data_IF_205847973644
#
_entry.id   IF_205847973644
#
_cell.length_a   1.000
_cell.length_b   1.000
_cell.length_c   1.000
_cell.angle_alpha   90.00
_cell.angle_beta   90.00
_cell.angle_gamma   90.00
#
_symmetry.space_group_name_H-M   'P 1'
#
loop_
_entity.id
_entity.type
_entity.pdbx_description
1 polymer ?
#
# COMPACT_ATOMS: atom_id res chain seq x y z
N UNK A 1 -14.25 -51.45 -19.23
CA UNK A 1 -14.94 -50.39 -18.06
C UNK A 1 -13.48 -49.48 -17.64
N UNK A 2 -13.51 -48.79 -18.29
CA UNK A 2 -12.19 -47.74 -18.30
C UNK A 2 -12.40 -45.73 -18.43
N UNK A 3 -13.89 -45.99 -18.26
CA UNK A 3 -14.53 -44.13 -18.68
C UNK A 3 -14.82 -43.53 -17.37
N UNK A 4 -14.51 -44.08 -16.24
CA UNK A 4 -14.73 -43.40 -15.19
C UNK A 4 -13.96 -42.78 -14.20
N UNK A 5 -12.27 -42.83 -14.62
CA UNK A 5 -11.34 -42.55 -13.60
C UNK A 5 -11.03 -41.22 -13.23
N UNK A 6 -11.63 -40.28 -14.73
CA UNK A 6 -11.23 -39.00 -14.59
C UNK A 6 -12.52 -37.87 -13.89
N UNK A 7 -13.35 -38.39 -13.53
CA UNK A 7 -14.46 -37.80 -12.96
C UNK A 7 -14.15 -37.35 -11.48
N UNK A 8 -13.58 -38.26 -10.71
CA UNK A 8 -12.84 -38.27 -9.05
C UNK A 8 -12.27 -36.68 -9.03
N UNK A 9 -10.72 -36.70 -9.98
CA UNK A 9 -10.27 -35.95 -9.56
C UNK A 9 -10.85 -34.42 -10.01
N UNK A 10 -11.59 -34.06 -10.74
CA UNK A 10 -12.50 -33.21 -11.17
C UNK A 10 -13.39 -32.40 -9.68
N UNK A 11 -14.18 -33.39 -9.04
CA UNK A 11 -14.88 -33.04 -8.26
C UNK A 11 -14.32 -32.81 -6.84
N UNK A 12 -12.82 -33.56 -6.83
CA UNK A 12 -12.10 -32.97 -5.48
C UNK A 12 -11.25 -31.56 -5.66
N UNK A 13 -10.76 -31.13 -7.16
CA UNK A 13 -10.90 -29.53 -7.09
C UNK A 13 -11.91 -28.63 -7.34
N UNK A 14 -12.85 -29.15 -7.49
CA UNK A 14 -14.05 -28.06 -7.06
C UNK A 14 -14.72 -27.50 -6.13
N UNK A 15 -14.88 -28.89 -5.10
CA UNK A 15 -14.93 -29.30 -3.65
C UNK A 15 -13.95 -28.33 -3.23
N UNK A 16 -12.77 -28.27 -3.47
CA UNK A 16 -11.19 -27.72 -2.53
C UNK A 16 -11.43 -26.30 -3.24
N UNK A 17 -11.79 -26.26 -4.16
CA UNK A 17 -11.95 -24.45 -4.55
C UNK A 17 -13.64 -23.62 -3.81
N UNK A 18 -14.69 -24.87 -3.68
CA UNK A 18 -15.65 -24.13 -3.00
C UNK A 18 -15.45 -24.06 -1.41
N UNK A 19 -14.61 -25.03 -0.82
CA UNK A 19 -13.99 -24.93 1.00
C UNK A 19 -13.08 -23.48 0.81
N UNK A 20 -12.25 -23.11 0.19
CA UNK A 20 -11.44 -22.23 -0.37
C UNK A 20 -12.43 -20.89 -0.03
N UNK A 21 -13.67 -21.02 -1.31
CA UNK A 21 -14.23 -19.67 -1.25
C UNK A 21 -15.08 -19.61 0.17
N UNK A 22 -15.24 -20.49 0.65
CA UNK A 22 -16.17 -20.75 1.97
C UNK A 22 -14.63 -20.35 2.93
N UNK A 23 -13.79 -20.43 3.24
CA UNK A 23 -13.06 -20.16 4.31
C UNK A 23 -12.65 -18.54 3.98
N UNK A 24 -12.45 -18.06 2.60
CA UNK A 24 -12.61 -16.41 2.41
C UNK A 24 -13.70 -15.82 2.72
N UNK A 25 -15.18 -16.45 2.77
CA UNK A 25 -16.33 -15.63 3.09
C UNK A 25 -16.43 -15.54 4.35
N UNK A 26 -15.96 -16.25 5.24
CA UNK A 26 -15.87 -16.20 6.94
C UNK A 26 -14.11 -15.14 7.69
N UNK A 27 -13.54 -14.82 6.67
CA UNK A 27 -12.64 -13.92 7.30
C UNK A 27 -13.55 -12.79 6.37
N UNK A 28 -13.83 -11.63 7.45
CA UNK A 28 -14.66 -10.53 7.40
C UNK A 28 -13.19 -9.77 6.68
N UNK A 29 -14.14 -8.96 5.16
CA UNK A 29 -12.93 -8.56 4.53
C UNK A 29 -12.21 -7.31 4.66
N UNK A 30 -11.39 -7.10 4.08
CA UNK A 30 -10.92 -5.68 4.51
C UNK A 30 -11.87 -4.30 4.71
N UNK A 31 -11.88 -3.71 5.94
CA UNK A 31 -12.17 -2.77 6.46
C UNK A 31 -12.41 -1.75 5.35
N UNK A 32 -13.34 -0.93 4.82
CA UNK A 32 -13.65 0.13 3.30
C UNK A 32 -13.01 1.45 4.00
N UNK A 33 -12.14 2.15 3.24
CA UNK A 33 -12.57 3.42 3.14
C UNK A 33 -13.90 4.16 3.17
N UNK A 34 -14.29 5.17 4.05
CA UNK A 34 -14.99 5.95 3.97
C UNK A 34 -14.67 7.43 3.56
N UNK A 35 -15.58 8.11 2.59
CA UNK A 35 -16.17 9.54 2.73
C UNK A 35 -16.92 10.06 2.89
N UNK A 36 -16.91 11.18 3.61
CA UNK A 36 -18.01 11.95 3.90
C UNK A 36 -18.19 13.75 3.66
N UNK A 37 -19.32 14.34 3.17
CA UNK A 37 -18.84 15.92 3.16
C UNK A 37 -19.70 16.43 3.75
N UNK A 38 -19.23 17.81 4.58
CA UNK A 38 -20.11 18.69 5.58
C UNK A 38 -19.79 19.94 4.71
N UNK A 39 -21.31 20.90 4.66
CA UNK A 39 -21.25 21.86 4.04
C UNK A 39 -21.52 22.39 5.66
N UNK A 40 -20.75 23.63 5.53
CA UNK A 40 -20.32 24.35 6.98
C UNK A 40 -20.03 26.00 6.77
N UNK A 41 -21.04 27.00 6.82
CA UNK A 41 -20.92 28.35 6.50
C UNK A 41 -20.50 28.62 5.15
N UNK A 42 -21.03 27.73 4.04
CA UNK A 42 -20.35 27.44 2.64
C UNK A 42 -19.16 26.69 2.41
N UNK A 43 -18.27 26.56 3.43
CA UNK A 43 -16.93 25.59 3.65
C UNK A 43 -17.44 23.93 3.26
N UNK A 44 -16.59 23.82 2.22
CA UNK A 44 -17.01 22.29 2.20
C UNK A 44 -15.88 21.31 3.07
N UNK A 45 -16.26 20.60 3.96
CA UNK A 45 -15.11 19.67 4.31
C UNK A 45 -15.50 18.70 4.12
N UNK A 46 -14.20 17.45 3.46
CA UNK A 46 -14.38 16.19 3.40
C UNK A 46 -13.39 15.26 4.15
N UNK A 47 -13.90 14.57 4.96
CA UNK A 47 -13.52 13.52 5.72
C UNK A 47 -13.49 12.40 4.52
N UNK A 48 -12.00 11.65 5.08
CA UNK A 48 -11.48 10.44 4.44
C UNK A 48 -11.00 9.43 5.77
N UNK A 49 -11.69 8.12 5.88
CA UNK A 49 -10.52 7.78 6.84
C UNK A 49 -11.11 6.03 6.07
N UNK A 50 -10.36 5.19 7.20
CA UNK A 50 -10.43 3.78 7.21
C UNK A 50 -11.00 3.44 8.65
N UNK A 51 -12.21 3.61 9.13
CA UNK A 51 -12.79 3.71 10.41
C UNK A 51 -12.74 1.84 11.45
N UNK A 52 -11.64 1.17 11.75
CA UNK A 52 -11.47 0.75 12.14
C UNK A 52 -10.47 0.71 13.57
N UNK A 53 -10.83 -0.31 14.37
CA UNK A 53 -10.49 -0.09 15.96
C UNK A 53 -9.12 0.33 16.25
N UNK A 54 -7.91 0.62 16.86
CA UNK A 54 -7.11 1.17 17.15
C UNK A 54 -6.47 3.02 16.60
N UNK A 55 -5.20 2.84 16.23
CA UNK A 55 -4.94 4.27 15.61
C UNK A 55 -5.26 4.22 14.02
N UNK A 56 -6.59 5.26 13.96
CA UNK A 56 -6.83 5.67 12.44
C UNK A 56 -6.07 6.98 12.15
N UNK A 57 -5.79 6.92 10.94
CA UNK A 57 -5.42 8.21 10.12
C UNK A 57 -6.91 8.80 9.70
N UNK A 58 -6.86 10.22 9.91
CA UNK A 58 -8.13 10.83 9.16
C UNK A 58 -7.21 12.09 8.23
N UNK A 59 -7.85 12.14 7.15
CA UNK A 59 -7.94 12.90 5.83
C UNK A 59 -9.01 14.04 6.38
N UNK A 60 -8.60 15.32 5.91
CA UNK A 60 -9.68 16.42 5.88
C UNK A 60 -9.24 16.94 4.96
N UNK A 61 -10.28 17.23 4.13
CA UNK A 61 -9.92 18.57 2.85
C UNK A 61 -11.08 18.93 3.04
N UNK A 62 -10.35 20.29 3.11
CA UNK A 62 -11.01 21.84 3.06
C UNK A 62 -11.12 22.66 2.10
N UNK A 63 -12.50 23.14 1.54
CA UNK A 63 -12.22 24.19 0.23
C UNK A 63 -13.36 25.21 0.71
N UNK A 64 -12.99 26.43 0.13
CA UNK A 64 -13.56 27.65 0.55
C UNK A 64 -15.52 27.55 -0.29
N UNK A 65 -16.17 28.47 0.30
CA UNK A 65 -17.35 28.54 -0.64
C UNK A 65 -16.63 29.43 -2.36
N UNK A 66 -15.80 29.62 -2.72
CA UNK A 66 -15.94 29.32 -3.94
C UNK A 66 -15.30 28.09 -4.81
N UNK A 67 -15.04 27.34 -3.93
CA UNK A 67 -14.54 26.00 -4.68
C UNK A 67 -13.09 25.75 -4.51
N UNK A 68 -11.85 26.50 -3.93
CA UNK A 68 -10.73 27.16 -3.84
C UNK A 68 -10.15 25.90 -2.51
N UNK A 69 -9.03 25.27 -2.70
CA UNK A 69 -8.04 24.45 -1.83
C UNK A 69 -7.74 25.37 -0.70
N UNK A 70 -7.75 24.95 0.65
CA UNK A 70 -7.30 26.38 1.85
C UNK A 70 -6.11 25.74 2.64
N UNK A 71 -4.77 26.33 2.04
CA UNK A 71 -3.62 26.13 2.53
C UNK A 71 -3.30 26.69 3.92
N UNK A 72 -4.34 27.44 4.34
CA UNK A 72 -3.67 28.17 5.76
C UNK A 72 -4.67 28.28 6.80
N UNK A 73 -5.04 27.13 6.69
CA UNK A 73 -5.83 27.06 7.97
C UNK A 73 -5.69 25.66 8.84
N UNK A 74 -5.74 26.18 10.49
CA UNK A 74 -5.29 25.08 11.75
C UNK A 74 -6.32 24.11 11.58
N UNK A 75 -6.49 22.80 11.45
CA UNK A 75 -7.16 21.81 11.38
C UNK A 75 -6.89 21.22 12.48
N UNK A 76 -7.77 20.77 13.66
CA UNK A 76 -7.83 19.98 14.73
C UNK A 76 -9.10 18.71 14.47
N UNK A 77 -8.91 17.59 15.06
CA UNK A 77 -9.62 16.37 15.11
C UNK A 77 -10.15 16.12 16.22
N UNK A 78 -11.33 15.91 16.74
CA UNK A 78 -11.53 14.96 17.91
C UNK A 78 -12.41 14.12 17.90
N UNK A 79 -12.15 13.05 18.58
CA UNK A 79 -12.97 11.56 18.21
C UNK A 79 -13.82 11.54 19.86
N UNK A 80 -14.96 11.15 19.60
CA UNK A 80 -16.40 11.47 20.25
C UNK A 80 -16.86 10.51 20.12
N UNK A 81 -16.88 9.26 21.04
CA UNK A 81 -18.07 8.34 21.67
C UNK A 81 -19.59 9.02 22.07
N UNK A 82 -20.99 8.67 21.82
CA UNK A 82 -21.56 9.52 22.39
C UNK A 82 -22.07 8.77 23.14
N UNK A 83 -22.58 7.70 22.75
CA UNK A 83 -23.09 6.29 23.73
C UNK A 83 -22.29 5.96 25.10
N UNK A 84 -21.02 6.04 25.36
CA UNK A 84 -20.50 6.03 25.98
C UNK A 84 -19.85 7.28 26.82
N UNK A 85 -20.10 8.46 25.70
CA UNK A 85 -19.61 9.99 26.72
C UNK A 85 -17.90 10.40 26.95
N UNK A 86 -17.14 9.08 26.00
CA UNK A 86 -15.54 9.06 25.99
C UNK A 86 -15.67 10.16 24.38
N UNK A 87 -14.55 11.42 25.10
CA UNK A 87 -13.81 11.87 24.25
C UNK A 87 -12.44 12.13 23.91
N UNK A 88 -11.52 12.04 23.17
CA UNK A 88 -10.32 12.52 23.02
C UNK A 88 -9.94 13.62 23.58
N UNK A 89 -8.62 14.53 23.46
CA UNK A 89 -7.93 15.45 23.25
C UNK A 89 -7.84 15.86 21.87
N UNK A 90 -8.35 16.82 21.66
CA UNK A 90 -8.43 17.26 19.99
C UNK A 90 -6.86 17.70 19.64
N UNK A 91 -6.40 16.88 18.35
CA UNK A 91 -5.51 16.48 17.63
C UNK A 91 -4.86 18.12 17.08
N UNK A 92 -4.25 18.27 16.27
CA UNK A 92 -3.80 19.12 15.36
C UNK A 92 -3.82 17.88 14.04
N UNK A 93 -4.31 18.25 13.04
CA UNK A 93 -4.28 17.94 11.29
C UNK A 93 -2.93 18.74 10.90
N UNK A 94 -1.94 17.87 9.95
CA UNK A 94 -1.10 18.57 9.79
C UNK A 94 -1.17 18.70 8.36
N UNK A 95 -0.78 19.44 7.80
CA UNK A 95 -0.89 19.92 6.08
C UNK A 95 -0.03 19.28 5.27
N UNK A 96 -0.86 18.50 4.59
CA UNK A 96 0.38 17.51 4.17
C UNK A 96 0.08 18.15 2.59
N UNK A 97 -0.84 18.50 2.25
CA UNK A 97 -0.27 19.66 0.47
C UNK A 97 -1.58 20.43 1.14
N UNK A 98 -1.48 21.76 -0.13
CA UNK A 98 -2.72 22.96 -0.32
C UNK A 98 -3.88 22.13 -0.06
N UNK A 99 -4.65 22.74 1.21
CA UNK A 99 -6.07 22.22 1.20
C UNK A 99 -6.55 20.91 2.21
N UNK A 100 -5.03 19.99 2.40
CA UNK A 100 -5.72 18.80 2.94
C UNK A 100 -5.19 18.71 3.87
N UNK A 101 -5.21 18.30 5.21
CA UNK A 101 -4.95 18.09 6.63
C UNK A 101 -4.80 16.46 6.99
N UNK A 102 -3.63 16.15 7.18
CA UNK A 102 -3.82 14.86 8.16
C UNK A 102 -3.84 14.12 9.64
N UNK A 103 -5.05 14.34 9.91
CA UNK A 103 -4.61 13.92 11.58
C UNK A 103 -4.41 12.31 11.88
N UNK A 104 -4.50 12.18 12.94
CA UNK A 104 -4.80 10.78 13.55
C UNK A 104 -5.26 10.92 15.02
N UNK A 105 -6.26 9.92 15.06
CA UNK A 105 -7.16 9.51 16.12
C UNK A 105 -6.98 8.32 16.98
N UNK A 106 -7.65 7.69 18.04
CA UNK A 106 -7.30 6.52 18.05
C UNK A 106 -8.84 6.13 18.28
N UNK A 107 -9.73 5.09 18.08
CA UNK A 107 -11.00 4.32 17.99
C UNK A 107 -10.86 3.26 18.99
N UNK A 108 -11.19 3.62 20.27
CA UNK A 108 -10.62 2.19 21.21
C UNK A 108 -12.01 1.32 21.11
N UNK A 109 -12.79 1.40 20.76
CA UNK A 109 -13.82 0.74 20.02
C UNK A 109 -14.65 0.19 19.06
N UNK A 110 -15.50 -0.57 18.51
CA UNK A 110 -16.19 -1.12 17.32
C UNK A 110 -17.09 -0.39 18.05
N UNK A 111 -17.85 0.62 17.13
CA UNK A 111 -19.18 1.64 16.86
C UNK A 111 -19.47 2.49 16.45
N UNK A 112 -20.44 3.33 16.55
CA UNK A 112 -20.48 4.95 15.85
C UNK A 112 -19.66 5.69 16.95
N UNK A 113 -19.04 6.33 15.87
CA UNK A 113 -18.23 7.68 16.65
C UNK A 113 -18.29 9.36 15.75
N UNK A 114 -18.04 9.97 16.28
CA UNK A 114 -18.62 11.19 15.66
C UNK A 114 -16.93 11.81 15.88
N UNK A 115 -16.48 12.24 14.59
CA UNK A 115 -15.06 13.08 14.58
C UNK A 115 -15.48 14.56 14.33
N UNK A 116 -15.47 15.32 15.24
CA UNK A 116 -15.43 16.43 15.35
C UNK A 116 -14.10 17.51 14.43
N UNK A 117 -14.31 17.42 13.62
CA UNK A 117 -13.30 18.80 12.85
C UNK A 117 -13.42 20.31 13.11
N UNK A 118 -12.42 20.46 13.96
CA UNK A 118 -12.35 22.04 13.86
C UNK A 118 -11.28 22.64 12.72
N UNK A 119 -11.99 23.22 11.83
CA UNK A 119 -11.11 24.49 11.39
C UNK A 119 -11.07 26.21 11.23
N UNK A 120 -9.90 26.61 11.51
CA UNK A 120 -9.64 27.88 11.91
C UNK A 120 -9.13 28.34 10.79
N UNK A 121 -9.68 29.23 9.92
CA UNK A 121 -9.68 30.08 8.80
C UNK A 121 -8.38 31.29 9.73
N UNK A 122 -7.18 31.25 9.07
CA UNK A 122 -6.10 32.52 9.48
C UNK A 122 -6.93 34.12 9.66
N UNK A 123 -8.07 34.49 8.75
CA UNK A 123 -8.91 35.48 8.91
C UNK A 123 -10.04 35.28 9.27
N UNK A 124 -10.79 34.37 10.16
CA UNK A 124 -12.50 34.17 10.21
C UNK A 124 -12.57 33.34 11.05
N UNK A 125 -13.63 33.58 11.69
CA UNK A 125 -13.86 32.55 13.24
C UNK A 125 -13.96 30.90 12.53
N UNK A 126 -13.63 30.21 13.47
CA UNK A 126 -13.20 29.08 13.66
C UNK A 126 -14.97 28.45 13.08
N UNK A 127 -14.72 27.05 12.05
CA UNK A 127 -15.62 26.01 11.54
C UNK A 127 -15.44 25.06 12.49
N UNK A 128 -16.62 24.22 12.76
CA UNK A 128 -16.71 23.18 13.24
C UNK A 128 -17.85 21.96 12.50
N UNK A 129 -17.57 21.12 11.76
CA UNK A 129 -17.68 20.07 11.42
C UNK A 129 -17.95 18.73 12.04
N UNK A 130 -19.07 18.00 12.34
CA UNK A 130 -19.28 16.36 13.04
C UNK A 130 -19.56 15.50 11.95
N UNK A 131 -18.76 14.11 11.59
CA UNK A 131 -18.70 13.05 11.00
C UNK A 131 -19.24 12.22 11.84
N UNK A 132 -20.50 11.32 11.34
CA UNK A 132 -20.61 9.88 11.79
C UNK A 132 -19.94 8.79 11.10
N UNK A 133 -19.32 7.91 12.11
CA UNK A 133 -18.09 7.53 11.47
C UNK A 133 -18.45 6.03 12.36
N UNK A 134 -18.67 5.09 11.68
CA UNK A 134 -18.95 3.50 12.35
C UNK A 134 -17.32 2.60 11.80
N UNK A 135 -16.93 2.43 13.02
CA UNK A 135 -15.98 1.83 13.00
C UNK A 135 -16.56 0.19 13.57
N UNK A 136 -15.61 -0.67 12.63
CA UNK A 136 -15.28 -1.91 13.11
C UNK A 136 -14.28 -2.12 13.34
N UNK A 137 -14.12 -3.42 14.39
CA UNK A 137 -12.70 -4.48 14.62
C UNK A 137 -12.09 -4.07 13.63
N UNK A 138 -10.66 -4.00 13.83
CA UNK A 138 -9.31 -4.23 12.95
C UNK A 138 -9.18 -5.39 12.89
N UNK A 139 -9.19 -6.27 12.03
CA UNK A 139 -8.45 -7.31 11.68
C UNK A 139 -6.70 -7.24 11.08
N UNK A 140 -6.20 -7.68 12.25
CA UNK A 140 -4.58 -7.48 11.95
C UNK A 140 -4.22 -7.97 10.49
N UNK A 141 -3.89 -6.30 9.65
CA UNK A 141 -3.00 -7.31 8.53
C UNK A 141 -1.36 -7.54 9.17
N UNK A 142 -1.30 -9.22 8.63
CA UNK A 142 -0.40 -9.32 8.48
C UNK A 142 1.04 -8.42 8.63
N UNK A 143 1.88 -8.43 9.09
CA UNK A 143 2.94 -7.16 9.30
C UNK A 143 3.72 -7.05 7.96
N UNK A 144 4.13 -6.40 7.08
CA UNK A 144 4.56 -6.35 5.73
C UNK A 144 5.89 -7.08 6.05
N UNK A 145 6.29 -8.32 5.36
CA UNK A 145 7.48 -8.75 5.34
C UNK A 145 8.50 -7.92 4.93
N UNK A 146 9.73 -7.60 5.62
CA UNK A 146 11.37 -6.99 5.42
C UNK A 146 11.54 -7.65 3.72
N UNK A 147 11.73 -7.04 2.88
CA UNK A 147 11.99 -6.84 1.71
C UNK A 147 13.46 -7.68 1.86
N UNK A 148 13.35 -9.06 0.80
CA UNK A 148 14.28 -10.07 1.17
C UNK A 148 16.12 -9.61 0.60
N UNK A 149 16.98 -10.01 1.63
CA UNK A 149 18.25 -9.19 0.89
C UNK A 149 18.66 -9.45 -0.18
N UNK A 150 19.88 -8.77 -0.67
CA UNK A 150 19.43 -8.66 -2.60
C UNK A 150 20.63 -10.18 -2.16
N UNK A 151 21.28 -10.84 -1.36
CA UNK A 151 21.93 -11.75 -1.19
C UNK A 151 21.31 -13.18 -2.19
N UNK A 152 19.61 -13.17 -2.21
CA UNK A 152 18.97 -13.89 -2.50
C UNK A 152 19.07 -14.30 -4.20
N UNK A 153 19.11 -12.80 -4.47
CA UNK A 153 18.90 -12.77 -6.16
C UNK A 153 19.98 -12.78 -6.66
N UNK A 154 21.36 -14.13 -6.32
CA UNK A 154 22.62 -14.32 -7.19
C UNK A 154 22.67 -14.88 -8.22
N UNK A 155 22.62 -14.43 -9.35
CA UNK A 155 22.16 -15.57 -10.71
C UNK A 155 23.25 -16.93 -10.77
N UNK A 156 23.72 -17.06 -9.42
CA UNK A 156 24.45 -18.27 -9.07
C UNK A 156 23.30 -19.81 -8.88
N UNK A 157 22.50 -18.84 -8.02
CA UNK A 157 21.33 -19.95 -7.78
C UNK A 157 20.69 -20.73 -8.81
N UNK A 158 20.61 -19.71 -9.19
CA UNK A 158 19.20 -20.43 -10.38
C UNK A 158 19.64 -20.65 -11.66
N UNK A 159 21.13 -20.86 -11.98
CA UNK A 159 22.46 -21.56 -13.06
C UNK A 159 22.74 -22.67 -12.26
N UNK A 160 22.68 -23.02 -10.99
CA UNK A 160 22.94 -24.19 -10.66
C UNK A 160 21.53 -25.42 -10.17
N UNK A 161 20.81 -24.65 -9.94
CA UNK A 161 19.33 -25.14 -10.38
C UNK A 161 19.35 -25.63 -11.80
N UNK A 162 19.38 -25.00 -12.68
CA UNK A 162 18.72 -25.23 -13.78
C UNK A 162 20.09 -26.01 -14.40
N UNK A 163 21.18 -26.18 -14.19
CA UNK A 163 22.22 -26.98 -14.28
C UNK A 163 21.59 -28.34 -14.04
N UNK A 164 21.29 -28.28 -12.70
CA UNK A 164 21.05 -30.47 -12.17
C UNK A 164 19.87 -30.44 -12.90
N UNK A 165 18.81 -29.98 -13.25
CA UNK A 165 17.47 -30.33 -13.94
C UNK A 165 18.33 -30.97 -15.56
N UNK A 166 19.04 -29.82 -16.24
CA UNK A 166 19.45 -30.62 -17.28
C UNK A 166 20.26 -31.90 -17.01
N UNK A 167 20.78 -32.42 -16.29
CA UNK A 167 21.98 -32.74 -16.05
C UNK A 167 20.83 -34.49 -16.07
N UNK A 168 20.00 -34.36 -14.98
CA UNK A 168 18.83 -35.18 -14.37
C UNK A 168 17.94 -35.44 -15.64
N UNK A 169 17.77 -34.55 -16.64
CA UNK A 169 17.40 -35.42 -18.16
C UNK A 169 17.75 -36.14 -19.02
N UNK A 170 19.47 -35.67 -19.45
CA UNK A 170 19.98 -35.71 -20.17
C UNK A 170 20.36 -37.30 -19.89
N UNK A 171 20.56 -37.94 -18.00
CA UNK A 171 20.83 -39.13 -17.81
C UNK A 171 19.26 -39.53 -17.95
N UNK A 172 18.22 -39.56 -17.37
CA UNK A 172 17.11 -40.06 -17.87
C UNK A 172 17.27 -40.15 -19.12
N UNK A 173 17.52 -39.35 -20.18
CA UNK A 173 17.66 -40.26 -21.64
C UNK A 173 18.32 -41.16 -22.54
N UNK A 174 19.43 -41.17 -21.41
CA UNK A 174 20.79 -42.07 -22.33
C UNK A 174 20.78 -43.76 -21.52
N UNK A 175 19.78 -44.37 -20.71
CA UNK A 175 19.71 -44.71 -19.71
C UNK A 175 17.87 -45.71 -20.06
N UNK A 176 17.44 -45.21 -21.23
CA UNK A 176 15.71 -45.73 -21.72
C UNK A 176 15.62 -45.95 -23.18
N UNK A 177 15.19 -46.83 -23.35
CA UNK A 177 15.61 -47.57 -24.81
C UNK A 177 14.59 -47.01 -25.83
N UNK A 178 15.43 -46.77 -27.31
CA UNK A 178 14.45 -45.98 -28.37
C UNK A 178 12.90 -45.79 -28.51
N UNK A 179 12.67 -46.73 -28.58
CA UNK A 179 11.05 -47.13 -28.59
C UNK A 179 10.48 -47.01 -27.23
N UNK A 180 10.95 -46.84 -26.23
CA UNK A 180 10.20 -45.97 -24.91
C UNK A 180 10.39 -44.82 -24.19
N UNK A 181 11.58 -44.00 -25.45
CA UNK A 181 12.04 -42.75 -25.46
C UNK A 181 10.46 -41.86 -26.34
N UNK A 182 10.25 -42.56 -27.24
CA UNK A 182 8.90 -42.03 -28.11
C UNK A 182 7.23 -41.54 -27.34
N UNK A 183 7.32 -42.70 -26.43
CA UNK A 183 6.03 -42.59 -25.91
C UNK A 183 6.83 -41.61 -24.94
N UNK A 184 7.09 -41.71 -23.90
CA UNK A 184 7.98 -40.83 -22.91
C UNK A 184 8.30 -38.83 -23.80
N UNK A 185 8.54 -39.09 -24.63
CA UNK A 185 8.87 -37.73 -25.64
C UNK A 185 7.10 -37.07 -25.38
N UNK A 186 6.11 -38.12 -26.30
CA UNK A 186 5.15 -37.56 -26.36
C UNK A 186 4.43 -36.53 -25.12
N UNK A 187 4.35 -37.61 -24.01
CA UNK A 187 3.99 -37.39 -22.58
C UNK A 187 5.02 -35.99 -21.99
N UNK A 188 5.64 -36.30 -22.12
CA UNK A 188 6.56 -34.83 -21.92
C UNK A 188 6.41 -33.52 -22.29
N UNK A 189 6.51 -33.60 -23.81
CA UNK A 189 5.91 -32.79 -24.81
C UNK A 189 4.13 -32.03 -24.17
N UNK A 190 3.25 -32.85 -23.94
CA UNK A 190 2.17 -32.82 -23.52
C UNK A 190 2.11 -32.70 -22.59
N UNK A 191 3.14 -32.93 -21.37
CA UNK A 191 2.92 -32.27 -20.17
C UNK A 191 3.72 -30.79 -19.84
N UNK A 192 4.92 -30.68 -21.02
CA UNK A 192 5.25 -29.29 -21.26
C UNK A 192 4.37 -28.16 -21.88
N UNK A 193 3.35 -28.21 -22.46
CA UNK A 193 2.56 -28.26 -23.55
C UNK A 193 1.22 -27.52 -22.64
N UNK A 194 0.72 -28.69 -21.25
CA UNK A 194 0.26 -27.96 -20.05
C UNK A 194 0.69 -27.75 -19.14
N UNK A 195 1.80 -27.59 -18.78
CA UNK A 195 2.43 -26.56 -17.89
C UNK A 195 2.67 -25.26 -18.48
N UNK A 196 2.98 -25.05 -19.64
CA UNK A 196 2.93 -23.61 -20.54
C UNK A 196 1.70 -23.26 -20.56
N UNK A 197 0.75 -24.16 -21.31
CA UNK A 197 -0.62 -23.89 -20.88
C UNK A 197 -1.76 -23.22 -19.74
N UNK A 198 -0.92 -24.13 -18.86
CA UNK A 198 -1.31 -23.85 -17.11
C UNK A 198 -0.56 -22.67 -17.04
N UNK A 199 0.66 -21.97 -17.23
CA UNK A 199 0.94 -20.55 -17.12
C UNK A 199 0.03 -19.90 -17.64
N UNK A 200 -0.35 -19.79 -18.47
CA UNK A 200 -1.39 -19.15 -19.32
C UNK A 200 -2.68 -19.23 -18.67
N UNK A 201 -3.12 -19.94 -17.89
CA UNK A 201 -4.47 -20.44 -16.98
C UNK A 201 -4.37 -20.39 -15.63
N UNK A 202 -3.41 -20.31 -14.85
CA UNK A 202 -3.23 -19.63 -13.59
C UNK A 202 -3.51 -18.28 -13.82
N UNK A 203 -4.61 -17.86 -13.27
CA UNK A 203 -4.95 -16.23 -13.19
C UNK A 203 -3.23 -15.89 -12.54
N UNK A 204 -2.84 -15.14 -12.86
CA UNK A 204 -1.44 -14.30 -12.31
C UNK A 204 -2.13 -13.90 -10.79
N UNK A 205 -2.53 -14.72 -10.19
CA UNK A 205 -2.44 -14.57 -8.67
C UNK A 205 -1.52 -15.55 -7.64
N UNK A 206 -0.56 -15.87 -7.78
CA UNK A 206 0.25 -16.30 -7.63
C UNK A 206 1.86 -14.49 -8.18
N UNK A 207 1.30 -13.87 -9.18
CA UNK A 207 1.78 -12.90 -9.66
C UNK A 207 0.75 -11.57 -9.68
N UNK A 208 -0.38 -11.64 -8.89
CA UNK A 208 -0.84 -10.64 -8.90
C UNK A 208 0.64 -9.73 -7.89
N UNK A 209 1.04 -8.40 -8.38
CA UNK A 209 1.99 -8.20 -7.68
C UNK A 209 1.54 -7.74 -6.43
N UNK A 210 2.28 -8.53 -5.10
CA UNK A 210 1.85 -8.15 -4.38
C UNK A 210 0.89 -7.00 -3.80
N UNK A 211 -0.23 -7.09 -3.56
CA UNK A 211 -0.89 -5.84 -3.61
C UNK A 211 -1.28 -5.06 -2.06
N UNK A 212 0.07 -4.74 -2.13
CA UNK A 212 0.62 -3.71 -0.67
C UNK A 212 -0.54 -2.51 -1.17
N UNK A 213 -1.90 -3.20 -0.57
CA UNK A 213 -3.05 -2.35 -0.77
C UNK A 213 -2.57 -0.83 -0.47
N UNK A 214 -3.23 0.34 -1.79
CA UNK A 214 -3.37 1.59 -1.71
C UNK A 214 -3.06 1.66 -0.30
N UNK A 215 -2.11 2.42 -0.35
CA UNK A 215 -1.44 3.49 0.88
C UNK A 215 -2.42 3.70 2.00
N UNK A 216 -2.81 2.87 2.82
CA UNK A 216 -3.17 3.10 3.88
C UNK A 216 -3.49 4.49 4.63
N UNK A 217 -4.70 5.15 4.96
CA UNK A 217 -4.67 5.96 5.61
C UNK A 217 -3.94 6.48 6.74
N UNK A 218 -4.01 5.61 7.73
CA UNK A 218 -2.55 5.34 9.04
C UNK A 218 -1.52 5.55 8.82
N UNK A 219 -1.28 4.69 7.33
CA UNK A 219 0.43 4.50 7.27
C UNK A 219 0.96 6.13 6.72
N UNK A 220 -0.09 7.01 5.80
CA UNK A 220 -0.27 8.19 5.44
C UNK A 220 0.23 8.93 6.71
N UNK A 221 -0.66 9.36 7.50
CA UNK A 221 -0.69 9.99 8.92
C UNK A 221 0.62 9.73 9.48
N UNK A 222 1.12 8.49 9.86
CA UNK A 222 1.88 8.15 10.74
C UNK A 222 3.46 8.78 9.60
N UNK A 223 3.46 8.31 8.58
CA UNK A 223 4.39 9.04 7.74
C UNK A 223 4.46 10.54 7.78
N UNK A 224 3.82 11.42 7.38
CA UNK A 224 3.66 12.87 7.41
C UNK A 224 4.62 13.48 8.28
N UNK A 225 4.82 13.28 9.77
CA UNK A 225 5.54 13.87 10.53
C UNK A 225 7.09 13.74 10.48
N UNK A 226 7.22 12.60 10.00
CA UNK A 226 8.37 11.73 9.74
C UNK A 226 9.10 12.67 8.20
N UNK A 227 8.68 12.43 7.22
CA UNK A 227 8.36 13.01 5.79
C UNK A 227 8.85 14.72 6.20
N UNK A 228 8.26 15.06 6.67
CA UNK A 228 8.22 16.68 7.21
C UNK A 228 9.69 16.65 7.55
N UNK A 229 9.91 16.18 8.74
CA UNK A 229 11.47 16.26 9.12
C UNK A 229 12.56 16.05 8.64
N UNK A 230 12.72 14.61 7.34
CA UNK A 230 13.64 13.90 7.35
C UNK A 230 13.88 14.26 5.76
N UNK A 231 12.18 14.48 4.96
CA UNK A 231 12.87 14.31 3.81
C UNK A 231 12.07 15.47 2.61
N UNK A 232 11.13 16.39 3.53
CA UNK A 232 11.07 17.62 2.29
C UNK A 232 12.61 18.74 2.92
N UNK A 233 13.46 18.75 3.20
CA UNK A 233 14.31 19.79 3.08
C UNK A 233 15.23 19.35 2.11
N UNK A 234 14.98 18.24 1.55
CA UNK A 234 15.87 17.71 0.30
C UNK A 234 14.55 18.05 -1.18
N UNK A 235 13.31 17.37 -1.00
CA UNK A 235 12.33 16.66 -1.92
C UNK A 235 10.98 17.72 -1.63
N UNK A 236 11.23 18.75 -1.21
CA UNK A 236 10.33 19.93 -0.46
C UNK A 236 8.86 19.27 -0.10
N UNK A 237 8.21 19.90 0.66
CA UNK A 237 7.08 19.67 1.25
C UNK A 237 5.83 19.13 0.17
N UNK A 238 5.54 19.27 -0.59
CA UNK A 238 4.79 18.43 -1.88
C UNK A 238 5.64 18.06 -2.58
N UNK A 239 6.56 17.82 -2.50
CA UNK A 239 7.21 16.17 -3.18
C UNK A 239 8.20 16.68 -4.63
N UNK A 240 7.90 17.69 -5.03
CA UNK A 240 8.84 18.31 -6.86
C UNK A 240 10.28 18.43 -6.10
N UNK A 241 10.98 17.78 -5.38
CA UNK A 241 12.33 17.63 -5.97
C UNK A 241 12.83 19.22 -5.04
N UNK A 242 11.77 20.25 -4.67
CA UNK A 242 12.54 21.55 -5.08
C UNK A 242 12.50 22.24 -3.40
N UNK A 243 13.19 21.07 -2.80
CA UNK A 243 13.33 21.38 -1.12
C UNK A 243 14.39 22.69 -0.69
N UNK A 244 14.45 23.45 0.32
CA UNK A 244 15.45 24.36 0.14
C UNK A 244 17.25 23.82 -0.11
N UNK A 245 17.50 22.43 0.70
CA UNK A 245 18.57 21.96 0.25
C UNK A 245 18.97 21.68 -1.20
N UNK A 246 17.73 21.32 -2.11
CA UNK A 246 17.78 20.73 -3.48
C UNK A 246 19.12 21.98 -4.35
N UNK A 247 18.71 22.67 -4.08
CA UNK A 247 19.71 23.89 -4.98
C UNK A 247 21.03 23.87 -4.69
N UNK A 248 21.46 23.22 -4.08
CA UNK A 248 22.89 22.76 -4.02
C UNK A 248 23.16 21.70 -4.12
N UNK A 249 22.40 20.38 -4.75
CA UNK A 249 22.98 19.00 -4.82
C UNK A 249 22.90 18.57 -6.04
N UNK A 250 23.87 18.04 -6.18
CA UNK A 250 24.20 16.87 -7.81
C UNK A 250 24.48 15.71 -6.96
N UNK A 251 23.74 14.64 -8.05
CA UNK A 251 22.47 15.26 -8.83
C UNK A 251 21.06 15.55 -8.09
N UNK A 252 20.16 16.23 -8.55
CA UNK A 252 18.97 17.50 -7.80
C UNK A 252 18.34 16.29 -7.07
N UNK A 253 17.40 16.11 -6.25
CA UNK A 253 16.46 15.82 -5.41
C UNK A 253 15.38 14.96 -6.56
N UNK A 254 14.76 14.05 -6.71
CA UNK A 254 13.79 13.45 -7.37
C UNK A 254 12.50 14.00 -7.29
N UNK A 255 11.74 14.15 -8.04
CA UNK A 255 10.53 15.00 -8.15
C UNK A 255 9.45 13.73 -7.71
N UNK A 256 9.26 13.54 -6.70
CA UNK A 256 8.16 11.95 -6.02
C UNK A 256 6.70 12.41 -6.38
N UNK A 257 6.28 13.41 -7.08
CA UNK A 257 4.67 13.73 -7.68
C UNK A 257 5.12 12.48 -9.30
N UNK A 258 6.38 12.90 -9.53
CA UNK A 258 6.43 12.39 -11.19
C UNK A 258 6.10 10.72 -11.97
N UNK A 259 5.89 10.76 -12.63
CA UNK A 259 5.16 9.23 -13.21
C UNK A 259 6.35 8.13 -13.54
N UNK A 260 7.30 8.81 -13.13
CA UNK A 260 8.54 7.37 -12.56
C UNK A 260 8.69 7.03 -11.46
N UNK A 261 8.07 7.74 -10.45
CA UNK A 261 7.71 6.57 -9.32
C UNK A 261 6.82 5.78 -9.42
N UNK A 262 5.63 5.67 -10.31
CA UNK A 262 4.84 4.41 -10.31
C UNK A 262 6.00 3.98 -11.04
N UNK A 263 7.20 3.34 -11.90
CA UNK A 263 8.31 2.70 -12.42
C UNK A 263 9.10 1.95 -11.58
N UNK A 264 9.33 2.06 -10.43
CA UNK A 264 9.41 1.61 -9.37
C UNK A 264 8.96 1.07 -8.21
N UNK A 265 9.42 -0.40 -7.97
CA UNK A 265 8.29 -1.08 -7.06
C UNK A 265 8.65 -0.77 -5.95
N UNK A 266 7.94 -0.85 -4.47
CA UNK A 266 7.75 -0.54 -3.09
C UNK A 266 8.86 -1.11 -2.70
N UNK A 267 9.24 -2.36 -2.79
CA UNK A 267 10.65 -2.69 -1.89
C UNK A 267 12.01 -2.12 -2.70
N UNK A 268 11.86 -1.45 -3.98
CA UNK A 268 13.04 -0.22 -4.46
C UNK A 268 13.03 1.13 -3.70
N UNK A 269 11.93 1.42 -3.43
CA UNK A 269 11.91 2.87 -2.60
C UNK A 269 12.15 2.19 -1.17
N UNK A 270 11.52 1.81 -0.95
CA UNK A 270 11.84 0.98 0.47
C UNK A 270 13.73 0.82 0.58
N UNK A 271 14.22 0.19 0.00
CA UNK A 271 15.77 0.19 -0.22
C UNK A 271 16.22 1.61 -0.17
N UNK A 272 15.97 2.41 -0.86
CA UNK A 272 16.64 4.19 -1.39
C UNK A 272 16.26 4.74 -0.29
N UNK A 273 15.37 4.28 0.87
CA UNK A 273 15.08 5.42 1.88
C UNK A 273 15.72 4.64 3.30
N UNK A 274 16.10 3.33 3.40
CA UNK A 274 16.93 2.23 4.17
C UNK A 274 18.21 2.47 3.90
N UNK A 275 18.79 2.39 2.83
CA UNK A 275 20.25 2.43 2.20
C UNK A 275 20.52 3.79 1.62
N UNK A 276 20.18 4.88 1.47
CA UNK A 276 20.42 5.48 0.65
C UNK A 276 20.62 5.70 -0.60
N UNK A 277 20.66 6.94 -1.30
CA UNK A 277 20.86 6.67 -3.00
C UNK A 277 21.86 7.05 -3.52
N UNK A 278 22.81 5.31 -4.29
CA UNK A 278 24.21 5.60 -4.42
C UNK A 278 24.90 6.92 -5.16
N UNK A 279 25.87 7.47 -5.00
CA UNK A 279 25.96 8.86 -5.85
C UNK A 279 25.23 10.11 -6.04
N UNK A 280 24.37 10.20 -4.68
CA UNK A 280 23.63 11.74 -4.70
C UNK A 280 24.09 11.97 -3.10
N UNK A 281 23.68 12.73 -2.56
CA UNK A 281 23.44 13.15 -1.38
C UNK A 281 22.16 12.84 0.02
N UNK A 282 21.66 11.59 -0.58
CA UNK A 282 20.46 11.42 -0.46
C UNK A 282 21.14 10.15 0.98
N UNK A 283 20.89 10.64 2.47
CA UNK A 283 21.17 9.55 3.42
C UNK A 283 20.44 8.46 3.67
N UNK A 284 21.22 7.31 4.20
CA UNK A 284 20.68 6.37 4.68
C UNK A 284 19.60 6.46 5.91
N UNK A 285 18.62 5.55 5.79
CA UNK A 285 17.61 6.24 7.24
C UNK A 285 17.44 4.56 7.82
N UNK A 286 18.18 3.76 7.78
CA UNK A 286 17.79 2.50 8.13
C UNK A 286 18.20 2.60 9.63
N UNK A 287 19.21 2.78 9.91
CA UNK A 287 19.75 3.05 11.58
C UNK A 287 18.88 4.38 12.00
N UNK A 288 18.44 5.07 11.68
CA UNK A 288 17.34 6.05 12.30
C UNK A 288 15.67 6.08 12.18
N UNK A 289 15.15 4.98 11.41
CA UNK A 289 13.85 4.85 11.29
C UNK A 289 13.69 2.90 11.28
N UNK A 290 12.69 2.84 11.95
CA UNK A 290 12.07 1.25 11.97
C UNK A 290 11.70 0.96 10.21
N UNK A 291 11.68 -0.53 10.48
CA UNK A 291 11.20 -0.95 8.97
C UNK A 291 9.79 -0.40 8.73
N UNK A 292 8.69 -0.33 9.55
CA UNK A 292 7.68 -0.11 9.84
C UNK A 292 7.14 1.66 9.54
N UNK A 293 8.35 2.16 9.83
CA UNK A 293 8.44 3.70 9.47
C UNK A 293 8.67 3.97 8.23
N UNK A 294 9.68 3.31 7.49
CA UNK A 294 9.92 2.87 6.47
C UNK A 294 9.02 2.79 5.25
N UNK A 295 8.45 1.24 5.50
CA UNK A 295 7.24 1.14 5.11
C UNK A 295 6.01 2.76 4.85
N UNK A 296 5.94 3.12 5.83
CA UNK A 296 4.86 4.17 6.24
C UNK A 296 5.47 5.15 5.20
N UNK A 297 6.68 5.72 5.04
CA UNK A 297 7.35 6.34 4.34
C UNK A 297 6.64 5.82 2.88
N UNK A 298 7.00 4.79 2.31
CA UNK A 298 6.60 4.43 0.89
C UNK A 298 5.32 4.62 0.48
N UNK A 299 4.62 3.68 2.06
CA UNK A 299 3.10 4.48 0.94
C UNK A 299 2.71 5.97 1.39
N UNK A 300 3.51 6.81 1.95
CA UNK A 300 3.48 8.31 1.78
C UNK A 300 4.09 8.71 0.31
N UNK A 301 5.01 8.61 -0.03
CA UNK A 301 5.86 8.50 -1.14
C UNK A 301 4.40 8.25 -3.00
N UNK A 302 4.06 7.08 -2.43
CA UNK A 302 3.14 6.34 -3.35
C UNK A 302 1.24 7.67 -3.11
N UNK A 303 1.25 7.96 -2.20
CA UNK A 303 0.10 9.06 -1.95
C UNK A 303 0.57 10.41 -2.38
N UNK A 304 1.43 10.99 -2.42
CA UNK A 304 2.22 12.29 -3.09
C UNK A 304 1.89 12.07 -4.34
N UNK A 305 2.84 10.36 -4.72
CA UNK A 305 2.11 10.49 -6.80
C UNK A 305 0.34 10.29 -6.64
N UNK A 306 0.09 9.52 -6.52
CA UNK A 306 -1.54 9.41 -6.66
C UNK A 306 -2.02 11.35 -6.29
N UNK A 307 -2.20 12.01 -5.57
CA UNK A 307 -2.55 13.17 -5.13
C UNK A 307 -2.55 14.07 -6.60
N UNK A 308 -0.88 13.97 -7.06
CA UNK A 308 -0.49 14.58 -8.20
C UNK A 308 -1.24 14.62 -9.36
N UNK A 309 -1.58 13.05 -9.54
CA UNK A 309 -2.27 12.39 -10.52
C UNK A 309 -3.48 12.74 -10.83
N UNK A 310 -4.13 13.21 -9.75
CA UNK A 310 -6.08 13.14 -9.35
C UNK A 310 -5.56 15.21 -9.57
N UNK A 311 -5.04 16.10 -9.40
CA UNK A 311 -5.00 17.28 -10.10
C UNK A 311 -4.45 17.71 -11.14
N UNK A 312 -4.20 16.44 -12.09
CA UNK A 312 -3.89 16.87 -13.40
C UNK A 312 -5.05 16.70 -14.70
N UNK A 313 -6.52 16.53 -13.69
CA UNK A 313 -7.75 16.35 -14.42
C UNK A 313 -8.37 16.82 -14.32
#
# INVERSE_FOLDING_TARGET
MHRYKNIGLMLLVVASLFVYRSVQAQAGGPVQPIQQTQQVNGYSLTLNTTPATGEQGVMVQVMDPKGQLMPDAQVMVNFIMPGMQMTTVPRPAVAAVPGRYDGMGAFSMAGTWDVEVTVTPANAAPLVATFHVPVVDAVPLPARPAPLPPSFWTPWTATSLGLLVVGLVAAAWTQWGRKRQQALGFVVSWLLILAAAGTWLVPTALGAPYALGAPRQTSISRATPIFKANCAPCHGVAGHGDGLAARTLNPPPANLTAPHVDQHPDGQIYGWIHDGFPGSAMPAFGQRLTSDQIWDLVDYVRHLRAVAAGTAK
#
